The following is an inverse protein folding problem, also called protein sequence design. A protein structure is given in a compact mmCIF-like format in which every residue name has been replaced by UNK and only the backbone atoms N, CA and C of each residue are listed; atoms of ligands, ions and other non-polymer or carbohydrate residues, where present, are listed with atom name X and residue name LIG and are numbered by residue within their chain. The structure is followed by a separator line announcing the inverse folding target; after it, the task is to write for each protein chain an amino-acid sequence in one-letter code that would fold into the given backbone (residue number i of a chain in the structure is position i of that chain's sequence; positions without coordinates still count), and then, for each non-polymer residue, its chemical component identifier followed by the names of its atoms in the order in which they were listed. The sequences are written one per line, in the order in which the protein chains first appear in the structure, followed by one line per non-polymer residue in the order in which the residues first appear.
data_IF_850631911633
#
_entry.id   IF_850631911633
#
_cell.length_a   1.000
_cell.length_b   1.000
_cell.length_c   1.000
_cell.angle_alpha   90.00
_cell.angle_beta   90.00
_cell.angle_gamma   90.00
#
_symmetry.space_group_name_H-M   'P 1'
#
loop_
_entity.id
_entity.type
_entity.pdbx_description
1 polymer ?
#
# COMPACT_ATOMS: atom_id res chain seq x y z
N UNK A 1 -62.92 -23.04 9.06
CA UNK A 1 -62.05 -22.39 8.79
C UNK A 1 -60.91 -22.83 8.50
N UNK A 2 -60.70 -24.05 8.93
CA UNK A 2 -58.69 -24.52 8.30
C UNK A 2 -58.66 -24.50 7.24
N UNK A 3 -59.25 -24.71 6.01
CA UNK A 3 -58.79 -25.57 4.82
C UNK A 3 -59.06 -24.17 3.96
N UNK A 4 -59.37 -22.68 4.66
CA UNK A 4 -58.63 -21.42 3.55
C UNK A 4 -57.53 -21.27 4.50
N UNK A 5 -57.15 -21.45 5.69
CA UNK A 5 -55.67 -21.06 5.64
C UNK A 5 -54.54 -21.90 4.83
N UNK A 6 -55.07 -23.22 4.71
CA UNK A 6 -54.22 -24.06 4.01
C UNK A 6 -53.67 -23.65 2.59
N UNK A 7 -54.51 -23.31 1.83
CA UNK A 7 -54.45 -22.53 0.84
C UNK A 7 -53.62 -21.07 1.03
N UNK A 8 -53.87 -20.14 1.65
CA UNK A 8 -52.78 -19.21 1.78
C UNK A 8 -51.56 -19.99 2.28
N UNK A 9 -50.94 -20.24 3.13
CA UNK A 9 -49.55 -21.26 3.38
C UNK A 9 -49.30 -21.77 1.62
N UNK A 10 -49.61 -22.31 1.33
CA UNK A 10 -49.38 -22.86 -0.33
C UNK A 10 -48.99 -21.97 -0.99
N UNK A 11 -49.95 -20.86 -1.69
CA UNK A 11 -49.72 -19.66 -2.32
C UNK A 11 -48.23 -19.13 -1.45
N UNK A 12 -47.78 -18.64 -0.32
CA UNK A 12 -46.98 -18.08 0.38
C UNK A 12 -46.13 -19.19 -0.14
N UNK A 13 -45.38 -20.40 0.19
CA UNK A 13 -44.05 -20.90 -0.40
C UNK A 13 -44.44 -21.37 -1.88
N UNK A 14 -45.48 -21.58 -2.60
CA UNK A 14 -44.97 -21.10 -4.27
C UNK A 14 -44.18 -20.13 -4.49
N UNK A 15 -44.84 -18.91 -3.81
CA UNK A 15 -43.91 -17.69 -4.34
C UNK A 15 -42.98 -17.34 -3.68
N UNK A 16 -42.68 -17.84 -2.42
CA UNK A 16 -41.42 -17.84 -1.76
C UNK A 16 -40.27 -18.76 -2.78
N UNK A 17 -40.89 -19.95 -2.92
CA UNK A 17 -39.93 -20.84 -3.91
C UNK A 17 -39.58 -20.47 -5.21
N UNK A 18 -40.85 -19.72 -5.94
CA UNK A 18 -40.60 -19.20 -7.25
C UNK A 18 -39.43 -17.64 -7.08
N UNK A 19 -39.66 -17.15 -6.06
CA UNK A 19 -38.63 -16.15 -6.05
C UNK A 19 -37.00 -16.55 -5.98
N UNK A 20 -37.30 -17.50 -4.78
CA UNK A 20 -36.15 -18.46 -4.34
C UNK A 20 -35.26 -18.99 -5.49
N UNK A 21 -36.05 -19.14 -6.54
CA UNK A 21 -35.41 -19.70 -7.76
C UNK A 21 -34.99 -18.82 -8.50
N UNK A 22 -36.02 -18.08 -8.66
CA UNK A 22 -35.19 -16.12 -9.33
C UNK A 22 -34.28 -15.85 -8.79
N UNK A 23 -33.98 -15.63 -7.77
CA UNK A 23 -32.76 -14.98 -7.23
C UNK A 23 -31.20 -16.40 -7.22
N UNK A 24 -31.79 -17.39 -7.22
CA UNK A 24 -30.44 -18.67 -7.33
C UNK A 24 -30.49 -18.92 -8.71
N UNK A 25 -31.20 -18.44 -10.06
CA UNK A 25 -30.66 -18.17 -11.50
C UNK A 25 -30.41 -17.01 -11.96
N UNK A 26 -30.91 -16.03 -11.49
CA UNK A 26 -30.65 -14.66 -12.12
C UNK A 26 -29.27 -14.09 -11.56
N UNK A 27 -29.13 -13.91 -9.59
CA UNK A 27 -28.35 -13.34 -9.16
C UNK A 27 -26.86 -14.35 -9.71
N UNK A 28 -25.77 -13.70 -9.95
CA UNK A 28 -24.09 -14.86 -9.94
C UNK A 28 -23.94 -14.31 -8.59
N UNK A 29 -23.29 -15.64 -8.26
CA UNK A 29 -22.72 -15.99 -6.61
C UNK A 29 -21.63 -15.18 -6.42
N UNK A 30 -21.60 -14.05 -5.85
CA UNK A 30 -20.36 -13.12 -5.44
C UNK A 30 -18.73 -13.68 -5.17
N UNK A 31 -19.23 -15.16 -4.28
CA UNK A 31 -18.15 -15.84 -3.69
C UNK A 31 -16.85 -16.37 -4.68
N UNK A 32 -17.79 -16.47 -6.16
CA UNK A 32 -16.70 -16.81 -7.17
C UNK A 32 -15.80 -15.97 -7.99
N UNK A 33 -16.53 -14.62 -7.88
CA UNK A 33 -15.18 -13.76 -8.65
C UNK A 33 -14.46 -13.32 -7.30
N UNK A 34 -14.61 -13.53 -5.98
CA UNK A 34 -13.71 -13.40 -4.61
C UNK A 34 -12.47 -14.23 -4.55
N UNK A 35 -12.86 -15.34 -4.87
CA UNK A 35 -11.94 -16.53 -4.88
C UNK A 35 -11.39 -16.66 -6.67
N UNK A 36 -11.53 -16.04 -7.57
CA UNK A 36 -10.89 -15.57 -8.78
C UNK A 36 -9.76 -14.63 -8.56
N UNK A 37 -10.34 -13.66 -7.93
CA UNK A 37 -9.58 -12.35 -7.63
C UNK A 37 -8.12 -12.80 -6.51
N UNK A 38 -8.51 -13.51 -5.53
CA UNK A 38 -7.55 -13.65 -4.54
C UNK A 38 -6.63 -15.30 -4.92
N UNK A 39 -6.89 -15.76 -5.75
CA UNK A 39 -6.00 -16.47 -6.86
C UNK A 39 -5.41 -16.04 -7.96
N UNK A 40 -5.23 -14.89 -8.88
CA UNK A 40 -5.08 -13.66 -9.06
C UNK A 40 -3.95 -12.89 -8.45
N UNK A 41 -4.33 -12.43 -7.18
CA UNK A 41 -3.37 -11.71 -6.41
C UNK A 41 -2.37 -13.23 -5.79
N UNK A 42 -2.61 -14.26 -5.64
CA UNK A 42 -1.32 -15.06 -4.75
C UNK A 42 -0.29 -15.36 -5.76
N UNK A 43 -0.55 -15.51 -7.35
CA UNK A 43 -0.08 -15.91 -8.52
C UNK A 43 0.59 -15.01 -8.74
N UNK A 44 0.16 -13.45 -8.67
CA UNK A 44 0.93 -12.04 -8.65
C UNK A 44 2.13 -11.76 -7.66
N UNK A 45 1.87 -12.48 -6.68
CA UNK A 45 2.79 -12.24 -5.63
C UNK A 45 4.17 -13.26 -5.62
N UNK A 46 3.78 -14.84 -6.06
CA UNK A 46 4.47 -15.58 -6.31
C UNK A 46 5.32 -15.47 -7.63
N UNK A 47 4.90 -14.59 -8.68
CA UNK A 47 6.10 -14.31 -9.43
C UNK A 47 6.59 -13.00 -9.11
N UNK A 48 6.19 -12.23 -8.21
CA UNK A 48 7.17 -11.21 -8.09
C UNK A 48 8.44 -11.17 -6.80
N UNK A 49 7.62 -12.49 -5.70
CA UNK A 49 8.54 -13.08 -5.46
C UNK A 49 9.96 -14.23 -6.24
N UNK A 50 9.74 -14.55 -6.96
CA UNK A 50 10.04 -15.51 -7.96
C UNK A 50 11.23 -14.43 -9.04
N UNK A 51 10.69 -13.20 -9.23
CA UNK A 51 11.37 -12.10 -9.71
C UNK A 51 12.28 -11.40 -8.94
N UNK A 52 12.55 -11.02 -7.52
CA UNK A 52 12.82 -10.55 -6.70
C UNK A 52 14.55 -11.74 -6.84
N UNK A 53 14.29 -12.81 -6.23
CA UNK A 53 14.88 -14.32 -5.78
C UNK A 53 16.07 -14.37 -7.68
N UNK A 54 15.85 -14.24 -8.66
CA UNK A 54 16.18 -14.05 -9.68
C UNK A 54 17.01 -13.00 -9.71
N UNK A 55 16.82 -11.57 -9.49
CA UNK A 55 17.77 -10.16 -9.89
C UNK A 55 18.77 -10.47 -8.65
N UNK A 56 18.00 -10.48 -7.33
CA UNK A 56 19.05 -11.12 -6.19
C UNK A 56 20.34 -12.51 -6.66
N UNK A 57 19.95 -13.39 -7.14
CA UNK A 57 20.84 -14.15 -7.61
C UNK A 57 21.83 -13.68 -8.98
N UNK A 58 21.08 -13.04 -9.88
CA UNK A 58 21.96 -12.18 -10.40
C UNK A 58 23.13 -10.70 -9.78
N UNK A 59 22.60 -10.40 -9.06
CA UNK A 59 23.24 -9.58 -8.35
C UNK A 59 24.26 -9.98 -7.49
N UNK A 60 24.58 -11.45 -6.94
CA UNK A 60 25.33 -11.86 -5.77
C UNK A 60 26.34 -12.48 -7.55
N UNK A 61 26.00 -13.11 -8.67
CA UNK A 61 27.11 -13.85 -9.69
C UNK A 61 27.38 -12.46 -9.94
N UNK A 62 27.02 -11.21 -10.20
CA UNK A 62 27.48 -10.02 -10.74
C UNK A 62 28.79 -9.54 -9.93
N UNK A 63 28.19 -9.78 -8.92
CA UNK A 63 29.10 -9.14 -7.25
C UNK A 63 30.64 -9.65 -7.10
N UNK A 64 30.12 -11.42 -7.69
CA UNK A 64 31.20 -12.29 -7.50
C UNK A 64 32.09 -12.66 -8.42
N UNK A 65 31.77 -12.07 -10.02
CA UNK A 65 32.26 -11.87 -10.93
C UNK A 65 33.13 -9.98 -10.93
N UNK A 66 32.69 -9.09 -10.03
CA UNK A 66 33.49 -8.14 -9.74
C UNK A 66 34.87 -8.57 -8.94
N UNK A 67 34.67 -9.73 -8.18
CA UNK A 67 35.78 -9.96 -7.12
C UNK A 67 36.82 -10.75 -7.68
N UNK A 68 36.31 -11.53 -9.31
CA UNK A 68 37.18 -12.32 -9.26
C UNK A 68 38.26 -11.98 -10.44
N UNK A 69 38.41 -10.12 -10.78
CA UNK A 69 39.34 -10.25 -11.47
C UNK A 69 40.71 -9.20 -10.69
N UNK A 70 41.51 -9.87 -10.53
CA UNK A 70 42.72 -9.47 -9.35
C UNK A 70 43.41 -8.16 -10.33
N UNK A 71 43.97 -7.25 -9.30
CA UNK A 71 45.54 -7.01 -8.66
C UNK A 71 44.82 -5.37 -8.65
N UNK A 72 45.81 -4.72 -7.93
CA UNK A 72 46.21 -3.18 -7.58
C UNK A 72 45.19 -2.30 -7.25
N UNK A 73 45.28 -1.54 -5.87
CA UNK A 73 46.40 -0.56 -5.09
C UNK A 73 45.76 -0.80 -3.84
N UNK A 74 46.89 -1.65 -3.19
CA UNK A 74 46.90 -1.22 -1.70
C UNK A 74 47.81 0.08 -0.84
N UNK A 75 47.22 0.52 -0.27
CA UNK A 75 48.23 1.36 1.02
C UNK A 75 48.36 2.76 0.92
N UNK A 76 47.74 3.96 1.68
CA UNK A 76 48.32 4.81 2.06
C UNK A 76 46.96 5.12 3.38
N UNK A 77 47.78 5.24 4.37
CA UNK A 77 47.09 6.57 5.51
C UNK A 77 45.92 5.75 6.75
N UNK A 78 46.33 4.40 7.59
CA UNK A 78 45.63 5.11 8.93
C UNK A 78 47.00 5.54 9.42
N UNK A 79 46.16 6.99 10.28
CA UNK A 79 46.57 7.57 11.10
C UNK A 79 45.49 8.50 12.13
N UNK A 80 45.19 7.92 12.84
CA UNK A 80 44.45 9.48 14.24
C UNK A 80 42.94 9.90 13.70
N UNK A 81 42.48 9.98 14.37
CA UNK A 81 41.87 10.65 15.93
C UNK A 81 40.77 9.79 16.35
N UNK A 82 41.19 9.15 17.59
CA UNK A 82 40.00 8.78 18.79
C UNK A 82 38.85 8.44 18.55
N UNK A 83 38.55 6.95 19.27
CA UNK A 83 37.47 6.20 19.69
C UNK A 83 37.28 6.87 21.12
N UNK A 84 35.98 6.49 21.97
CA UNK A 84 34.72 5.97 22.05
C UNK A 84 33.53 6.18 22.47
N UNK A 85 32.38 6.09 22.10
CA UNK A 85 31.31 5.05 22.84
C UNK A 85 30.26 4.42 22.29
N UNK A 86 29.97 3.84 21.72
CA UNK A 86 28.95 2.71 21.88
C UNK A 86 27.66 2.74 21.90
N UNK A 87 26.97 2.12 21.22
CA UNK A 87 26.13 0.74 20.71
C UNK A 87 25.09 0.38 20.57
N UNK A 88 24.11 -0.15 19.40
CA UNK A 88 24.08 -0.87 18.14
C UNK A 88 23.36 -0.13 17.26
N UNK A 89 24.01 0.16 16.37
CA UNK A 89 23.66 -1.14 15.09
C UNK A 89 22.21 -1.69 14.36
N UNK A 90 22.40 -1.95 13.15
CA UNK A 90 22.40 -1.52 11.89
C UNK A 90 21.77 -1.47 10.71
N UNK A 91 21.02 -1.28 9.86
CA UNK A 91 20.67 -1.32 8.30
C UNK A 91 20.29 -0.55 7.74
N UNK A 92 21.51 -0.22 6.27
CA UNK A 92 21.23 0.20 5.25
C UNK A 92 19.93 0.70 4.82
N UNK A 93 19.56 2.43 4.33
CA UNK A 93 18.79 2.47 3.74
C UNK A 93 19.51 3.69 2.88
N UNK A 94 19.63 3.58 1.47
CA UNK A 94 20.15 4.27 0.41
C UNK A 94 20.01 5.83 0.49
N UNK A 95 20.93 6.73 0.24
CA UNK A 95 20.69 8.43 0.47
C UNK A 95 19.83 8.38 -0.61
N UNK A 96 18.35 8.82 0.28
CA UNK A 96 17.73 8.59 -1.22
C UNK A 96 17.82 10.64 -1.46
N UNK A 97 17.95 10.65 -2.51
CA UNK A 97 18.18 11.87 -3.97
C UNK A 97 17.45 12.68 -2.64
N UNK A 98 17.78 13.88 -1.72
CA UNK A 98 17.09 14.76 -1.61
C UNK A 98 16.99 15.88 -3.03
N UNK A 99 15.96 15.22 -3.41
CA UNK A 99 15.39 16.21 -4.39
C UNK A 99 14.52 17.23 -3.97
N UNK A 100 14.89 18.71 -4.01
CA UNK A 100 14.62 19.83 -3.59
C UNK A 100 12.85 19.71 -3.86
N UNK A 101 12.58 18.84 -4.82
CA UNK A 101 11.51 19.18 -5.66
C UNK A 101 10.06 18.52 -4.86
N UNK A 102 8.81 19.70 -4.50
CA UNK A 102 7.69 18.81 -3.79
C UNK A 102 6.87 17.64 -4.43
N UNK A 103 6.38 16.89 -3.96
CA UNK A 103 5.63 15.81 -4.22
C UNK A 103 4.19 16.17 -4.58
N UNK A 104 3.75 15.49 -5.32
CA UNK A 104 2.40 15.93 -5.86
C UNK A 104 1.59 15.10 -4.93
N UNK A 105 1.16 15.31 -3.48
CA UNK A 105 0.14 14.79 -2.48
C UNK A 105 -0.84 14.34 -3.39
N UNK A 106 -1.93 15.11 -4.75
CA UNK A 106 -2.64 14.47 -4.99
C UNK A 106 -2.75 13.36 -5.59
N UNK A 107 -1.92 12.66 -6.16
CA UNK A 107 -2.25 11.15 -6.69
C UNK A 107 -2.15 10.25 -5.66
N UNK A 108 -2.49 10.60 -4.04
CA UNK A 108 -2.87 10.06 -2.76
C UNK A 108 -4.38 10.03 -2.70
N UNK A 109 -4.92 9.04 -2.94
CA UNK A 109 -6.69 8.72 -3.33
C UNK A 109 -7.04 9.21 -2.12
N UNK A 110 -8.45 9.93 -2.10
CA UNK A 110 -8.53 10.82 -0.94
C UNK A 110 -8.15 12.28 -0.62
N UNK A 111 -6.90 12.60 -1.02
CA UNK A 111 -6.61 14.26 -0.74
C UNK A 111 -6.79 15.13 -2.08
N UNK A 112 -7.90 15.84 -1.72
CA UNK A 112 -7.78 16.23 -2.93
C UNK A 112 -7.16 17.86 -3.20
N UNK A 113 -7.44 18.78 -3.76
CA UNK A 113 -6.39 19.98 -4.31
C UNK A 113 -6.08 20.70 -3.12
N UNK A 114 -7.35 20.87 -2.31
CA UNK A 114 -7.07 21.78 -0.87
C UNK A 114 -6.44 21.78 0.15
N UNK A 115 -7.02 20.20 0.21
CA UNK A 115 -6.25 19.63 1.43
C UNK A 115 -4.58 19.07 1.15
N UNK A 116 -4.19 18.76 0.18
CA UNK A 116 -3.08 18.89 -0.67
C UNK A 116 -1.88 20.61 -0.13
N UNK A 117 -2.14 21.34 -1.12
CA UNK A 117 -2.78 22.72 -0.54
C UNK A 117 -2.37 23.30 0.88
N UNK A 118 -2.85 22.73 1.96
CA UNK A 118 -3.22 23.04 3.29
C UNK A 118 -1.88 22.02 3.77
N UNK A 119 -1.61 20.88 3.28
CA UNK A 119 -0.38 19.96 3.79
C UNK A 119 0.51 20.90 3.32
N UNK A 120 0.91 21.54 2.07
CA UNK A 120 2.38 21.88 1.49
C UNK A 120 2.23 23.23 2.41
N UNK A 121 1.26 23.90 2.68
CA UNK A 121 1.46 25.22 3.60
C UNK A 121 1.80 24.60 4.79
N UNK A 122 1.32 23.48 5.71
CA UNK A 122 2.20 23.41 6.86
C UNK A 122 3.20 22.19 7.17
N UNK A 123 4.01 22.44 5.70
CA UNK A 123 5.41 21.46 5.51
C UNK A 123 5.62 20.36 5.39
N UNK A 124 4.47 19.69 4.90
CA UNK A 124 4.11 18.47 4.68
C UNK A 124 3.95 18.82 2.75
N UNK A 125 5.22 18.21 2.25
CA UNK A 125 5.58 18.19 0.87
C UNK A 125 6.34 17.29 0.30
N UNK A 126 6.51 16.70 0.56
CA UNK A 126 7.00 14.49 0.40
C UNK A 126 5.78 13.70 0.89
N UNK A 127 6.17 12.56 -0.01
CA UNK A 127 5.45 11.58 0.40
C UNK A 127 5.82 11.05 1.54
N UNK A 128 7.51 11.10 1.46
CA UNK A 128 8.24 10.48 2.94
C UNK A 128 7.61 11.07 4.19
N UNK A 129 7.95 12.04 4.10
CA UNK A 129 7.14 13.24 5.70
C UNK A 129 5.53 12.36 6.00
N UNK A 130 4.97 12.93 4.92
CA UNK A 130 3.37 12.59 5.39
C UNK A 130 3.10 10.72 5.86
N UNK A 131 4.39 9.86 5.33
CA UNK A 131 4.50 8.57 5.74
C UNK A 131 4.52 8.52 7.31
N UNK A 132 5.83 9.29 7.73
CA UNK A 132 6.10 9.31 9.03
C UNK A 132 5.20 10.02 10.19
N UNK A 133 4.46 10.96 9.49
CA UNK A 133 3.77 11.57 10.35
C UNK A 133 2.42 10.50 11.29
N UNK A 134 2.60 11.01 12.67
CA UNK A 134 1.19 10.19 13.25
C UNK A 134 -0.03 10.88 12.73
N UNK A 135 -1.15 10.18 13.18
CA UNK A 135 -2.46 10.56 13.10
C UNK A 135 -2.59 12.22 13.81
N UNK A 136 -2.14 11.96 14.54
CA UNK A 136 -2.11 12.79 15.78
C UNK A 136 -1.39 14.54 15.46
N UNK A 137 -0.43 14.26 14.78
CA UNK A 137 0.98 15.14 14.50
C UNK A 137 -0.12 15.77 13.06
N UNK A 138 -0.70 14.96 12.26
CA UNK A 138 -1.21 15.55 11.22
C UNK A 138 -2.58 16.19 11.50
N UNK A 139 -3.15 15.63 12.56
CA UNK A 139 -4.31 16.44 12.91
C UNK A 139 -3.94 17.94 13.39
N UNK A 140 -3.27 17.89 13.94
CA UNK A 140 -2.80 18.81 14.99
C UNK A 140 -1.86 20.09 13.98
N UNK A 141 -1.11 19.37 12.64
CA UNK A 141 -0.78 20.65 11.71
C UNK A 141 -1.58 21.05 11.22
N UNK A 142 -2.85 20.08 10.61
CA UNK A 142 -4.02 20.66 9.94
C UNK A 142 -4.97 21.30 9.82
N UNK A 143 -4.65 21.40 11.73
CA UNK A 143 -6.08 22.57 12.82
C UNK A 143 -6.40 23.31 11.95
N UNK A 144 -5.83 24.34 11.46
CA UNK A 144 -5.49 25.78 10.98
C UNK A 144 -6.39 25.40 9.58
N UNK A 145 -6.72 24.05 9.32
CA UNK A 145 -6.86 24.39 7.39
C UNK A 145 -8.56 24.35 7.21
N UNK A 146 -9.67 23.87 8.47
CA UNK A 146 -10.85 24.09 8.48
C UNK A 146 -10.83 22.44 7.92
N UNK A 147 -10.13 21.58 7.44
CA UNK A 147 -10.51 20.43 6.82
C UNK A 147 -10.82 19.65 7.18
N UNK A 148 -12.50 18.78 6.99
CA UNK A 148 -12.94 17.66 7.89
C UNK A 148 -12.29 16.50 6.86
N UNK A 149 -11.13 15.51 7.82
CA UNK A 149 -11.32 14.33 7.35
C UNK A 149 -11.65 13.14 8.19
N UNK A 150 -11.99 11.72 8.05
CA UNK A 150 -11.96 10.49 8.73
C UNK A 150 -10.42 10.39 9.15
N UNK A 151 -10.46 9.63 10.48
CA UNK A 151 -8.94 8.74 10.82
C UNK A 151 -8.98 7.72 9.86
N UNK A 152 -9.58 6.66 9.46
CA UNK A 152 -9.58 6.12 8.42
C UNK A 152 -8.94 6.79 7.02
N UNK A 153 -9.05 7.83 6.55
CA UNK A 153 -8.55 8.66 5.34
C UNK A 153 -7.10 8.63 6.11
N UNK A 154 -6.72 9.13 6.74
CA UNK A 154 -5.96 9.59 7.34
C UNK A 154 -4.62 8.28 7.45
N UNK A 155 -5.14 7.20 7.73
CA UNK A 155 -4.27 5.59 7.35
C UNK A 155 -4.45 5.81 6.59
N UNK A 156 -5.19 5.77 5.89
CA UNK A 156 -5.43 5.15 4.05
C UNK A 156 -4.02 6.07 3.77
N UNK A 157 -4.05 7.12 4.22
CA UNK A 157 -3.03 8.36 3.39
C UNK A 157 -1.08 7.74 3.09
N UNK A 158 -1.10 7.73 4.80
CA UNK A 158 -0.11 7.09 5.80
C UNK A 158 0.54 5.88 4.89
N UNK A 159 -0.32 4.92 4.59
CA UNK A 159 -0.16 3.66 3.92
C UNK A 159 0.27 3.76 2.60
N UNK A 160 -0.88 4.85 1.96
CA UNK A 160 -0.53 5.26 0.55
C UNK A 160 0.99 6.49 0.37
N UNK A 161 1.36 6.68 1.00
CA UNK A 161 2.18 7.70 0.86
C UNK A 161 3.47 6.67 1.10
N UNK A 162 3.97 5.56 2.09
CA UNK A 162 4.74 5.05 1.94
C UNK A 162 5.17 4.04 0.82
N UNK A 163 4.11 3.51 -0.19
CA UNK A 163 3.93 2.97 -0.86
C UNK A 163 4.66 4.38 -1.95
N UNK A 164 4.50 5.67 -2.14
CA UNK A 164 4.36 6.44 -3.30
C UNK A 164 5.86 6.90 -2.69
N UNK A 165 6.49 6.99 -1.13
CA UNK A 165 7.95 7.23 -1.45
C UNK A 165 8.48 5.95 -1.45
N UNK A 166 8.00 4.58 -1.51
CA UNK A 166 8.99 3.58 -1.91
C UNK A 166 9.26 3.88 -3.60
N UNK A 167 8.23 4.61 -4.11
CA UNK A 167 8.10 4.31 -6.26
C UNK A 167 7.59 3.14 -6.14
N UNK A 168 6.89 2.68 -5.28
CA UNK A 168 5.71 1.62 -5.52
C UNK A 168 4.18 2.33 -6.09
N UNK A 169 4.42 2.66 -7.29
CA UNK A 169 3.54 3.01 -7.93
C UNK A 169 1.97 2.00 -8.46
N UNK A 170 2.62 0.86 -8.77
CA UNK A 170 1.63 -0.54 -8.97
C UNK A 170 0.95 -1.08 -7.94
N UNK A 171 1.82 -1.08 -7.05
CA UNK A 171 1.23 -1.48 -5.48
C UNK A 171 0.99 -0.21 -4.87
N UNK A 172 0.50 0.97 -5.14
CA UNK A 172 -0.19 1.61 -4.62
C UNK A 172 -1.65 1.64 -5.52
N UNK A 173 -1.64 1.59 -6.44
CA UNK A 173 -2.78 1.30 -7.41
C UNK A 173 -3.70 0.45 -7.21
N UNK A 174 -3.24 -0.89 -6.64
CA UNK A 174 -3.57 -2.09 -6.63
C UNK A 174 -4.28 -1.84 -4.97
N UNK A 175 -3.44 -0.98 -4.28
CA UNK A 175 -4.48 -0.42 -2.68
C UNK A 175 -5.29 0.65 -3.06
N UNK A 176 -5.33 1.42 -4.11
CA UNK A 176 -6.54 2.09 -4.40
C UNK A 176 -7.32 1.56 -4.22
N UNK A 177 -7.29 0.56 -6.10
CA UNK A 177 -8.58 -0.31 -6.28
C UNK A 177 -8.76 -1.04 -5.06
N UNK A 178 -8.26 -1.58 -4.05
CA UNK A 178 -9.11 -1.91 -3.21
C UNK A 178 -9.92 -1.57 -2.09
N UNK A 179 -9.33 -0.36 -2.07
CA UNK A 179 -10.39 0.55 -1.20
C UNK A 179 -11.52 0.83 -2.07
N UNK A 180 -11.94 0.83 -3.64
CA UNK A 180 -12.94 1.54 -4.17
C UNK A 180 -14.27 0.00 -4.13
N UNK A 181 -13.11 -1.30 -4.45
CA UNK A 181 -13.81 -2.19 -4.00
C UNK A 181 -14.89 -2.76 -2.81
#
# INVERSE_FOLDING_TARGET
MSKLIGVFILGILVGWLVEWIFVRLFVPNPKKKLETALQISRKENDTLQKQNRELQAELSTAKEKLVASPAQTLTNAAELIVVPTSRATPVTSTPVVETTVADDLTKLNGIGPKLAEAMQANGIKRYAQLAELTINDLNEKLASSNIRYSKASAESWAKQATLAAAGDWDGLKTYQNALKA
#
